data_IF_321767131018
#
_entry.id   IF_321767131018
#
_cell.length_a   1.000
_cell.length_b   1.000
_cell.length_c   1.000
_cell.angle_alpha   90.00
_cell.angle_beta   90.00
_cell.angle_gamma   90.00
#
_symmetry.space_group_name_H-M   'P 1'
#
loop_
_entity.id
_entity.type
_entity.pdbx_description
1 polymer ?
#
# COMPACT_ATOMS: atom_id res chain seq x y z
N UNK A 1 8.13 9.53 -13.99
CA UNK A 1 7.65 9.95 -13.42
C UNK A 1 6.59 9.29 -12.14
N UNK A 2 6.89 8.95 -11.19
CA UNK A 2 6.00 8.36 -10.76
C UNK A 2 4.86 9.50 -10.15
N UNK A 3 3.60 9.12 -10.01
CA UNK A 3 2.59 10.04 -9.27
C UNK A 3 2.52 9.44 -8.24
N UNK A 4 2.64 10.67 -7.23
CA UNK A 4 2.24 10.18 -5.91
C UNK A 4 0.30 10.03 -5.20
N UNK A 5 -0.12 10.61 -6.86
CA UNK A 5 -1.20 10.58 -6.77
C UNK A 5 -2.06 9.55 -7.01
N UNK A 6 -1.63 8.07 -7.38
CA UNK A 6 -1.68 6.72 -7.26
C UNK A 6 -2.69 6.15 -6.14
N UNK A 7 -3.82 5.76 -6.06
CA UNK A 7 -4.39 5.22 -5.29
C UNK A 7 -4.31 3.67 -5.49
N UNK A 8 -4.86 2.52 -4.64
CA UNK A 8 -4.96 1.19 -4.52
C UNK A 8 -6.33 1.15 -4.76
N UNK A 9 -6.56 0.59 -5.42
CA UNK A 9 -8.31 -0.17 -5.18
C UNK A 9 -8.40 -1.36 -4.03
N UNK A 10 -8.85 -1.13 -3.39
CA UNK A 10 -9.04 -2.40 -2.68
C UNK A 10 -10.36 -3.09 -3.15
N UNK A 11 -11.16 -2.64 -4.06
CA UNK A 11 -11.95 -3.66 -4.64
C UNK A 11 -11.54 -4.74 -5.96
N UNK A 12 -10.09 -4.44 -5.98
CA UNK A 12 -9.64 -5.06 -7.25
C UNK A 12 -7.74 -6.19 -6.58
N UNK A 13 -8.71 -7.22 -6.67
CA UNK A 13 -7.77 -8.20 -5.68
C UNK A 13 -6.48 -8.33 -6.60
N UNK A 14 -6.72 -8.07 -7.62
CA UNK A 14 -5.35 -7.98 -8.18
C UNK A 14 -4.41 -6.14 -8.39
N UNK A 15 -5.10 -5.60 -7.69
CA UNK A 15 -4.42 -4.60 -7.66
C UNK A 15 -3.61 -4.51 -6.27
N UNK A 16 -4.46 -5.16 -5.62
CA UNK A 16 -3.79 -5.20 -3.86
C UNK A 16 -2.70 -6.28 -3.97
N UNK A 17 -2.52 -7.56 -4.16
CA UNK A 17 -1.66 -8.32 -4.92
C UNK A 17 -0.11 -7.53 -5.50
N UNK A 18 -0.64 -6.83 -6.96
CA UNK A 18 0.41 -6.09 -7.31
C UNK A 18 1.01 -5.46 -6.47
N UNK A 19 0.31 -3.97 -5.26
CA UNK A 19 1.11 -3.40 -4.64
C UNK A 19 1.77 -4.15 -3.50
N UNK A 20 1.17 -5.29 -3.29
CA UNK A 20 1.84 -5.98 -2.01
C UNK A 20 3.23 -6.59 -2.48
N UNK A 21 2.77 -7.22 -3.31
CA UNK A 21 4.63 -7.65 -4.35
C UNK A 21 5.24 -6.19 -4.20
N UNK A 22 4.84 -5.03 -4.88
CA UNK A 22 5.98 -4.43 -4.95
C UNK A 22 6.37 -3.45 -3.43
N UNK A 23 5.59 -3.36 -2.71
CA UNK A 23 6.07 -3.62 -1.59
C UNK A 23 6.73 -4.58 -0.82
N UNK A 24 6.67 -5.69 -0.59
CA UNK A 24 7.16 -6.62 -0.15
C UNK A 24 6.71 -7.36 0.94
N UNK A 25 5.09 -7.27 1.04
CA UNK A 25 4.59 -7.06 2.08
C UNK A 25 2.98 -8.15 2.00
N UNK A 26 2.53 -8.34 2.57
CA UNK A 26 1.11 -9.13 2.48
C UNK A 26 0.03 -8.78 2.01
N UNK A 27 -1.04 -8.94 1.17
CA UNK A 27 -2.22 -8.37 0.69
C UNK A 27 -3.10 -8.10 2.36
N UNK A 28 -2.87 -8.84 3.12
CA UNK A 28 -3.69 -8.29 4.50
C UNK A 28 -2.89 -7.00 5.04
N UNK A 29 -1.71 -6.57 4.99
CA UNK A 29 -1.05 -5.74 5.06
C UNK A 29 -1.40 -4.22 4.38
N UNK A 30 -1.36 -4.49 3.23
CA UNK A 30 -1.74 -3.47 2.13
C UNK A 30 -3.47 -3.01 2.85
N UNK A 31 -4.08 -3.79 3.08
CA UNK A 31 -5.37 -3.66 3.18
C UNK A 31 -5.59 -2.76 4.43
N UNK A 32 -4.54 -3.60 5.81
CA UNK A 32 -5.08 -2.98 7.00
C UNK A 32 -4.35 -1.33 7.18
N UNK A 33 -2.98 -1.27 6.11
CA UNK A 33 -2.31 -0.06 6.33
C UNK A 33 -3.07 1.36 5.59
N UNK A 34 -4.12 0.58 4.35
CA UNK A 34 -5.07 1.75 3.81
C UNK A 34 -6.27 2.18 4.57
N UNK A 35 -6.70 0.95 5.58
CA UNK A 35 -7.60 1.38 6.12
C UNK A 35 -7.33 2.28 7.39
N UNK A 36 -5.57 2.18 7.18
CA UNK A 36 -5.29 3.39 8.42
C UNK A 36 -5.20 4.90 7.82
N UNK A 37 -4.42 4.79 7.18
CA UNK A 37 -3.66 6.26 6.39
C UNK A 37 -4.32 6.41 4.86
N UNK A 38 -5.19 5.56 4.60
CA UNK A 38 -5.72 6.11 3.59
C UNK A 38 -5.51 5.46 2.05
N UNK A 39 -6.03 5.33 1.00
CA UNK A 39 -5.52 4.65 -0.06
C UNK A 39 -4.84 5.32 -1.05
N UNK A 40 -4.22 6.63 -0.46
CA UNK A 40 -3.00 6.90 -1.37
C UNK A 40 -1.64 6.38 -1.11
N UNK A 41 -1.08 5.91 -2.51
CA UNK A 41 -0.03 5.40 -2.53
C UNK A 41 1.24 5.85 -1.76
N UNK A 42 0.99 7.14 -1.76
CA UNK A 42 2.85 7.53 -0.92
C UNK A 42 2.25 7.67 0.72
N UNK A 43 1.32 7.46 1.15
CA UNK A 43 0.96 7.51 2.58
C UNK A 43 0.92 5.99 2.93
N UNK A 44 0.80 4.85 1.88
CA UNK A 44 0.85 3.72 2.26
C UNK A 44 2.25 3.53 2.41
N UNK A 45 2.93 3.71 1.30
CA UNK A 45 4.48 3.12 1.43
C UNK A 45 5.20 4.22 2.02
N UNK A 46 4.82 5.13 2.80
CA UNK A 46 5.52 5.76 3.86
C UNK A 46 5.48 4.67 5.08
N UNK A 47 4.27 4.33 5.40
CA UNK A 47 3.58 3.82 6.24
C UNK A 47 4.38 2.36 6.98
N UNK A 48 4.60 2.22 5.49
CA UNK A 48 5.11 0.60 5.60
C UNK A 48 6.54 0.51 5.90
N UNK A 49 7.20 2.16 5.45
CA UNK A 49 8.53 2.26 5.79
C UNK A 49 8.56 2.31 7.25
N UNK A 50 7.82 2.44 7.51
CA UNK A 50 8.19 3.33 9.20
C UNK A 50 8.21 1.72 10.06
N UNK A 51 6.96 1.03 9.42
CA UNK A 51 6.58 -0.30 10.44
C UNK A 51 7.90 -1.02 9.92
N UNK A 52 8.48 -1.09 8.79
CA UNK A 52 9.95 -1.78 8.61
C UNK A 52 10.91 -1.54 9.29
N UNK A 53 11.16 -0.36 9.90
CA UNK A 53 12.29 0.08 10.80
C UNK A 53 12.28 -0.89 12.08
N UNK A 54 13.93 -1.07 12.14
CA UNK A 54 14.20 -1.54 13.48
C UNK A 54 15.67 -1.69 13.70
#
# INVERSE_FOLDING_TARGET
>A
METDDSRIDLASDDEVRRWAEAFGVTEAEIRQTVDLVGPMVKDVRQRLAQNRSY
#
